data_IF_153462718070
#
_entry.id   IF_153462718070
#
_cell.length_a   1.000
_cell.length_b   1.000
_cell.length_c   1.000
_cell.angle_alpha   90.00
_cell.angle_beta   90.00
_cell.angle_gamma   90.00
#
_symmetry.space_group_name_H-M   'P 1'
#
loop_
_entity.id
_entity.type
_entity.pdbx_description
1 polymer ?
#
# COMPACT_ATOMS: atom_id res chain seq x y z
N UNK A 1 3.78 -25.73 -29.26
CA UNK A 1 4.47 -24.06 -29.33
C UNK A 1 3.33 -22.80 -28.77
N UNK A 2 2.24 -23.06 -29.66
CA UNK A 2 1.23 -22.02 -29.84
C UNK A 2 0.21 -21.58 -28.73
N UNK A 3 0.23 -23.39 -28.28
CA UNK A 3 -0.86 -23.34 -26.49
C UNK A 3 -0.24 -23.03 -25.06
N UNK A 4 1.03 -23.56 -25.42
CA UNK A 4 2.19 -22.49 -24.20
C UNK A 4 1.82 -21.06 -23.80
N UNK A 5 2.18 -20.44 -25.81
CA UNK A 5 1.83 -19.29 -25.55
C UNK A 5 0.43 -18.44 -25.30
N UNK A 6 -0.47 -18.67 -26.09
CA UNK A 6 -1.60 -18.67 -25.51
C UNK A 6 -1.82 -18.60 -24.11
N UNK A 7 -2.22 -19.71 -23.17
CA UNK A 7 -1.96 -19.77 -21.65
C UNK A 7 -1.25 -18.77 -21.31
N UNK A 8 0.52 -18.55 -21.45
CA UNK A 8 1.02 -17.67 -20.77
C UNK A 8 0.70 -16.03 -20.75
N UNK A 9 0.05 -15.85 -21.96
CA UNK A 9 -0.74 -14.78 -22.46
C UNK A 9 -2.08 -14.47 -21.90
N UNK A 10 -2.73 -14.56 -21.73
CA UNK A 10 -3.62 -15.10 -20.82
C UNK A 10 -3.87 -14.67 -19.16
N UNK A 11 -2.80 -15.79 -18.40
CA UNK A 11 -2.14 -15.81 -17.24
C UNK A 11 -1.48 -14.34 -17.28
N UNK A 12 -0.70 -13.49 -17.45
CA UNK A 12 -0.56 -12.15 -17.37
C UNK A 12 -1.73 -11.27 -17.85
N UNK A 13 -2.26 -11.53 -18.73
CA UNK A 13 -3.83 -10.47 -18.63
C UNK A 13 -4.53 -10.62 -17.53
N UNK A 14 -4.49 -11.67 -17.31
CA UNK A 14 -5.35 -11.91 -15.71
C UNK A 14 -4.63 -11.23 -14.19
N UNK A 15 -2.99 -11.05 -14.38
CA UNK A 15 -2.29 -10.49 -14.01
C UNK A 15 -2.49 -9.35 -13.59
N UNK A 16 -2.42 -8.94 -14.83
CA UNK A 16 -2.74 -6.70 -15.01
C UNK A 16 -3.77 -6.69 -14.33
N UNK A 17 -5.05 -7.25 -14.91
CA UNK A 17 -6.34 -6.75 -14.42
C UNK A 17 -6.60 -6.81 -12.85
N UNK A 18 -5.91 -7.67 -12.42
CA UNK A 18 -5.77 -7.77 -11.02
C UNK A 18 -5.18 -6.48 -10.33
N UNK A 19 -3.86 -6.47 -10.84
CA UNK A 19 -3.18 -4.97 -10.33
C UNK A 19 -3.94 -4.29 -10.96
N UNK A 20 -4.25 -3.58 -11.58
CA UNK A 20 -5.51 -2.49 -12.16
C UNK A 20 -6.57 -2.41 -10.71
N UNK A 21 -6.95 -3.65 -10.07
CA UNK A 21 -7.99 -3.16 -8.92
C UNK A 21 -6.86 -2.81 -7.52
N UNK A 22 -6.00 -3.43 -7.68
CA UNK A 22 -4.98 -2.87 -6.74
C UNK A 22 -4.48 -1.25 -6.63
N UNK A 23 -4.59 -1.05 -7.73
CA UNK A 23 -3.94 0.50 -8.29
C UNK A 23 -5.48 1.27 -8.49
N UNK A 24 -6.40 0.81 -8.22
CA UNK A 24 -7.49 1.69 -8.13
C UNK A 24 -7.90 1.67 -6.65
N UNK A 25 -8.08 0.77 -5.78
CA UNK A 25 -8.29 0.32 -4.00
C UNK A 25 -7.34 0.71 -3.36
N UNK A 26 -5.85 0.45 -3.57
CA UNK A 26 -4.64 0.85 -2.28
C UNK A 26 -4.34 2.53 -3.03
N UNK A 27 -3.67 2.55 -4.89
CA UNK A 27 -3.00 3.49 -5.54
C UNK A 27 -4.16 4.75 -5.10
N UNK A 28 -5.38 4.75 -6.00
CA UNK A 28 -6.12 5.98 -5.42
C UNK A 28 -6.93 5.81 -4.57
N UNK A 29 -7.51 4.80 -4.07
CA UNK A 29 -8.55 4.93 -3.20
C UNK A 29 -7.58 5.55 -1.63
N UNK A 30 -6.56 4.71 -1.30
CA UNK A 30 -5.70 5.01 -0.01
C UNK A 30 -5.26 5.92 -0.02
N UNK A 31 -3.75 5.82 -1.00
CA UNK A 31 -2.59 6.36 -1.41
C UNK A 31 -2.67 7.84 -1.90
N UNK A 32 -3.44 8.17 -2.63
CA UNK A 32 -3.40 9.46 -3.43
C UNK A 32 -3.89 10.37 -2.59
N UNK A 33 -4.12 10.29 -1.29
CA UNK A 33 -4.65 11.59 0.01
C UNK A 33 -3.28 12.00 0.01
N UNK A 34 -2.21 11.28 0.46
CA UNK A 34 -1.03 11.75 0.47
C UNK A 34 -0.55 13.17 -0.23
N UNK A 35 -0.65 12.84 -1.82
CA UNK A 35 -0.05 13.95 -2.44
C UNK A 35 -1.17 15.08 -2.82
N UNK A 36 -2.35 14.85 -2.18
CA UNK A 36 -3.38 15.68 -2.64
C UNK A 36 -3.88 16.55 -1.19
N UNK A 37 -3.57 16.14 0.15
CA UNK A 37 -4.16 16.92 1.15
C UNK A 37 -3.02 18.06 1.62
N UNK A 38 -1.60 18.43 0.51
CA UNK A 38 -1.19 19.38 0.65
C UNK A 38 -1.90 20.60 0.32
N UNK A 39 -2.13 20.29 -1.14
CA UNK A 39 -2.75 21.22 -1.71
C UNK A 39 -4.40 21.52 -0.82
N UNK A 40 -5.00 20.43 -0.42
CA UNK A 40 -6.01 21.38 0.24
C UNK A 40 -6.19 21.86 1.49
N UNK A 41 -4.66 21.73 1.83
CA UNK A 41 -4.43 22.99 3.10
C UNK A 41 -4.07 24.42 2.26
N UNK A 42 -3.62 24.26 1.19
CA UNK A 42 -3.44 25.60 0.77
C UNK A 42 -4.57 26.29 0.43
N UNK A 43 -5.90 25.56 -0.41
CA UNK A 43 -6.73 25.83 -0.72
C UNK A 43 -7.52 25.81 0.66
N UNK A 44 -7.13 26.23 1.71
CA UNK A 44 -8.15 26.66 3.16
C UNK A 44 -9.63 25.03 3.53
N UNK A 45 -9.33 24.16 2.48
CA UNK A 45 -10.69 23.26 2.42
C UNK A 45 -10.21 22.65 4.01
N UNK A 46 -9.06 21.76 4.47
CA UNK A 46 -8.46 21.81 5.52
C UNK A 46 -7.13 21.94 6.54
N UNK A 47 -7.23 21.61 7.06
CA UNK A 47 -5.99 21.85 8.09
C UNK A 47 -5.16 20.42 8.40
N UNK A 48 -4.14 20.62 8.89
CA UNK A 48 -2.93 19.48 9.17
C UNK A 48 -3.40 18.15 10.44
N UNK A 49 -4.23 18.83 11.00
CA UNK A 49 -4.98 17.89 11.97
C UNK A 49 -6.34 17.07 11.45
N UNK A 50 -7.07 17.99 10.64
CA UNK A 50 -8.04 17.48 9.89
C UNK A 50 -7.44 16.27 8.63
N UNK A 51 -5.89 16.57 8.13
CA UNK A 51 -5.55 15.86 6.90
C UNK A 51 -4.96 14.31 7.82
N UNK A 52 -4.39 14.73 8.94
CA UNK A 52 -4.22 13.13 10.08
C UNK A 52 -5.18 12.52 10.52
N UNK A 53 -6.13 13.22 10.70
CA UNK A 53 -7.84 12.52 11.26
C UNK A 53 -7.96 12.13 9.86
N UNK A 54 -8.35 12.32 8.42
CA UNK A 54 -8.39 11.61 7.62
C UNK A 54 -7.94 10.43 6.98
N UNK A 55 -6.51 10.45 7.44
CA UNK A 55 -5.55 9.85 6.77
C UNK A 55 -5.90 8.43 8.04
N UNK A 56 -5.83 8.64 9.38
CA UNK A 56 -6.31 7.42 10.01
C UNK A 56 -7.54 7.17 10.06
N UNK A 57 -8.13 7.90 9.69
CA UNK A 57 -9.96 7.26 9.14
C UNK A 57 -9.54 6.11 8.47
N UNK A 58 -8.72 6.37 7.14
CA UNK A 58 -9.10 5.80 6.03
C UNK A 58 -8.06 4.41 6.69
N UNK A 59 -7.32 4.15 7.13
CA UNK A 59 -6.36 3.25 8.21
C UNK A 59 -7.22 2.25 8.80
N UNK A 60 -8.17 2.73 9.69
CA UNK A 60 -9.19 1.89 10.51
C UNK A 60 -10.34 1.82 9.54
N UNK A 61 -10.94 2.71 8.32
CA UNK A 61 -11.46 2.09 7.58
C UNK A 61 -10.63 0.85 7.26
N UNK A 62 -9.81 0.43 6.28
CA UNK A 62 -8.98 -0.35 5.89
C UNK A 62 -9.27 -1.42 7.17
N UNK A 63 -9.08 -1.22 8.09
CA UNK A 63 -8.48 -2.79 8.96
C UNK A 63 -9.73 -3.00 9.51
N UNK A 64 -11.15 -2.26 9.65
CA UNK A 64 -12.47 -2.68 9.63
C UNK A 64 -12.57 -3.05 8.35
N UNK A 65 -12.28 -2.92 6.91
CA UNK A 65 -12.64 -3.77 6.03
C UNK A 65 -12.19 -5.12 5.76
N UNK A 66 -10.91 -4.79 6.28
CA UNK A 66 -10.16 -6.66 6.57
C UNK A 66 -10.54 -7.38 6.92
N UNK A 67 -11.36 -6.67 8.68
CA UNK A 67 -12.06 -7.81 9.11
C UNK A 67 -13.33 -8.34 8.63
N UNK A 68 -13.92 -7.38 7.93
CA UNK A 68 -15.28 -8.20 7.06
C UNK A 68 -14.88 -9.20 6.41
N UNK A 69 -13.97 -8.84 5.44
CA UNK A 69 -13.34 -9.50 4.38
C UNK A 69 -12.80 -11.02 4.88
N UNK A 70 -12.41 -11.39 5.95
CA UNK A 70 -11.40 -12.49 6.89
C UNK A 70 -12.67 -13.42 6.40
N UNK A 71 -13.91 -13.23 5.99
CA UNK A 71 -14.72 -14.66 5.98
C UNK A 71 -15.20 -15.04 4.12
N UNK A 72 -14.47 -13.86 3.55
CA UNK A 72 -14.32 -13.76 1.88
C UNK A 72 -13.71 -15.30 1.46
N UNK A 73 -14.93 -15.98 0.34
CA UNK A 73 -14.22 -17.17 -0.08
C UNK A 73 -13.90 -16.60 -1.46
N UNK A 74 -13.04 -17.28 -2.00
CA UNK A 74 -12.00 -17.53 -3.48
C UNK A 74 -13.53 -17.49 -4.16
N UNK A 75 -14.85 -18.09 -4.25
CA UNK A 75 -15.68 -17.71 -5.39
C UNK A 75 -16.21 -16.60 -5.22
N UNK A 76 -16.55 -15.92 -4.32
CA UNK A 76 -16.87 -14.37 -3.96
C UNK A 76 -16.09 -13.24 -4.20
N UNK A 77 -14.46 -13.63 -4.78
CA UNK A 77 -13.49 -12.37 -4.93
C UNK A 77 -13.91 -11.48 -5.81
N UNK A 78 -14.62 -12.11 -7.15
CA UNK A 78 -14.54 -11.59 -8.38
C UNK A 78 -15.82 -10.49 -7.89
N UNK A 79 -17.18 -10.53 -7.37
CA UNK A 79 -18.11 -9.76 -6.80
C UNK A 79 -17.30 -8.87 -5.77
N UNK A 80 -16.45 -8.96 -4.89
CA UNK A 80 -15.62 -8.75 -4.10
C UNK A 80 -15.10 -7.43 -4.42
N UNK A 81 -14.62 -7.89 -5.78
CA UNK A 81 -13.24 -6.62 -6.98
C UNK A 81 -14.27 -5.82 -7.38
N UNK A 82 -15.66 -6.09 -7.59
CA UNK A 82 -16.44 -5.21 -8.51
C UNK A 82 -17.37 -4.05 -7.13
N UNK A 83 -17.52 -4.62 -5.52
CA UNK A 83 -18.01 -3.72 -4.81
C UNK A 83 -16.81 -3.22 -4.44
N UNK A 84 -15.39 -3.37 -4.37
CA UNK A 84 -14.42 -2.50 -3.93
C UNK A 84 -13.73 -1.74 -5.14
N UNK A 85 -14.25 -2.01 -6.85
CA UNK A 85 -13.53 -0.88 -7.42
C UNK A 85 -14.86 0.01 -7.67
N UNK A 86 -16.11 -0.25 -7.33
CA UNK A 86 -17.62 1.19 -7.17
C UNK A 86 -17.53 1.78 -6.34
N UNK A 87 -17.11 1.12 -5.04
CA UNK A 87 -17.25 1.91 -3.97
C UNK A 87 -16.20 2.62 -3.92
N UNK A 88 -14.71 2.58 -4.33
CA UNK A 88 -14.01 3.28 -4.62
C UNK A 88 -14.06 4.48 -5.60
N UNK A 89 -14.62 4.36 -7.22
CA UNK A 89 -15.07 5.22 -7.58
C UNK A 89 -16.33 6.41 -6.82
N UNK A 90 -17.12 5.76 -6.03
CA UNK A 90 -18.25 6.17 -5.56
C UNK A 90 -17.08 7.49 -4.36
N UNK A 91 -16.37 6.98 -3.38
CA UNK A 91 -15.61 7.88 -2.67
C UNK A 91 -14.97 8.85 -3.53
N UNK A 92 -13.99 8.48 -4.56
CA UNK A 92 -13.57 8.78 -4.66
C UNK A 92 -13.98 10.94 -5.72
N UNK A 93 -15.22 10.18 -6.31
CA UNK A 93 -16.12 11.45 -6.64
C UNK A 93 -17.15 12.16 -5.92
N UNK A 94 -17.07 11.20 -4.46
CA UNK A 94 -17.99 12.34 -3.64
C UNK A 94 -16.63 13.25 -3.33
N UNK A 95 -15.49 12.90 -2.82
CA UNK A 95 -14.52 13.39 -2.36
C UNK A 95 -14.43 15.14 -3.16
N UNK A 96 -14.85 15.01 -4.61
CA UNK A 96 -15.12 16.29 -5.43
C UNK A 96 -15.77 16.88 -5.37
N UNK A 97 -17.11 17.25 -4.49
CA UNK A 97 -18.15 17.72 -4.10
C UNK A 97 -18.27 17.85 -2.83
N UNK A 98 -17.76 17.59 -1.84
CA UNK A 98 -17.61 17.40 -0.24
C UNK A 98 -16.64 18.80 -0.02
N UNK A 99 -17.19 19.63 1.18
CA UNK A 99 -16.30 20.37 1.70
C UNK A 99 -16.68 20.62 3.20
N UNK A 100 -17.56 19.85 3.86
CA UNK A 100 -17.72 19.32 5.37
C UNK A 100 -16.31 18.62 5.58
N UNK A 101 -15.77 18.59 7.14
CA UNK A 101 -14.64 18.09 7.33
C UNK A 101 -14.76 16.52 7.41
N UNK A 102 -16.00 16.91 8.32
CA UNK A 102 -16.95 15.36 9.16
C UNK A 102 -17.05 14.40 8.23
N UNK A 103 -17.47 15.18 6.48
CA UNK A 103 -18.10 14.22 5.82
C UNK A 103 -16.58 13.43 4.94
N UNK A 104 -15.43 14.73 5.01
CA UNK A 104 -14.31 14.26 4.39
C UNK A 104 -13.44 12.98 5.29
N UNK A 105 -13.67 12.96 6.11
CA UNK A 105 -13.31 12.30 7.44
C UNK A 105 -13.95 10.79 7.20
N UNK A 106 -15.21 11.01 7.16
CA UNK A 106 -16.20 9.81 7.28
C UNK A 106 -16.07 8.93 5.58
N UNK A 107 -15.89 9.78 4.23
CA UNK A 107 -15.79 9.23 3.36
C UNK A 107 -14.04 8.51 2.70
N UNK A 108 -12.99 9.23 3.60
CA UNK A 108 -11.83 8.71 3.68
C UNK A 108 -11.81 7.23 4.36
N UNK A 109 -12.54 7.27 6.00
CA UNK A 109 -12.86 5.83 6.17
C UNK A 109 -13.48 5.00 5.50
N UNK A 110 -14.63 5.70 4.92
CA UNK A 110 -15.53 4.47 3.65
C UNK A 110 -14.26 3.83 3.15
N UNK A 111 -13.44 4.65 2.09
CA UNK A 111 -12.46 4.59 1.00
C UNK A 111 -11.48 3.47 1.25
N UNK A 112 -11.03 4.01 2.54
CA UNK A 112 -10.47 2.45 3.32
C UNK A 112 -11.21 0.95 3.42
N UNK A 113 -12.35 0.86 3.82
CA UNK A 113 -13.02 0.28 3.55
C UNK A 113 -13.12 -0.64 2.36
N UNK A 114 -12.87 0.10 1.13
CA UNK A 114 -13.09 -0.78 -0.08
C UNK A 114 -11.11 -0.93 -0.36
N UNK A 115 -10.55 -0.02 0.00
CA UNK A 115 -9.21 -0.58 -0.32
C UNK A 115 -8.73 -1.89 -0.03
N UNK A 116 -9.53 -2.03 1.60
CA UNK A 116 -9.02 -3.74 1.76
C UNK A 116 -9.86 -4.59 1.28
N UNK A 117 -11.12 -4.30 0.69
CA UNK A 117 -11.17 -5.55 -0.04
C UNK A 117 -11.07 -5.40 -1.44
N UNK A 118 -10.84 -4.51 -2.29
CA UNK A 118 -9.79 -4.43 -3.34
C UNK A 118 -8.45 -5.37 -2.91
N UNK A 119 -7.68 -5.04 -1.67
CA UNK A 119 -6.62 -5.97 -1.75
C UNK A 119 -6.95 -7.30 -1.62
N UNK A 120 -7.63 -7.78 -0.40
CA UNK A 120 -8.10 -8.91 -0.30
C UNK A 120 -8.98 -9.97 -1.18
N UNK A 121 -10.22 -9.18 -2.08
CA UNK A 121 -10.67 -9.65 -2.99
C UNK A 121 -9.49 -10.50 -4.55
N UNK A 122 -8.66 -9.00 -4.66
CA UNK A 122 -7.69 -9.51 -6.32
C UNK A 122 -6.48 -9.88 -5.83
N UNK A 123 -6.27 -10.21 -4.27
CA UNK A 123 -5.56 -11.72 -3.93
C UNK A 123 -6.22 -12.90 -4.26
N UNK A 124 -6.98 -12.91 -3.36
CA UNK A 124 -7.81 -14.14 -3.30
C UNK A 124 -8.58 -14.67 -4.84
N UNK A 125 -8.64 -13.92 -5.63
CA UNK A 125 -8.70 -13.82 -7.12
C UNK A 125 -7.91 -14.76 -7.71
N UNK A 126 -6.50 -13.62 -7.90
CA UNK A 126 -5.39 -14.10 -8.70
C UNK A 126 -4.29 -15.69 -7.80
N UNK A 127 -4.50 -15.16 -6.68
CA UNK A 127 -3.59 -15.70 -5.86
C UNK A 127 -4.99 -17.76 -5.67
N UNK A 128 -5.50 -17.81 -5.19
CA UNK A 128 -6.05 -18.77 -4.87
C UNK A 128 -7.33 -19.44 -6.35
N UNK A 129 -8.05 -18.67 -6.62
CA UNK A 129 -8.99 -19.05 -7.50
C UNK A 129 -8.50 -18.71 -9.09
N UNK A 130 -7.70 -18.75 -9.25
CA UNK A 130 -7.23 -18.52 -10.64
C UNK A 130 -5.43 -19.49 -10.45
N UNK A 131 -5.03 -19.72 -9.25
CA UNK A 131 -3.86 -20.26 -8.54
C UNK A 131 -2.18 -19.94 -9.45
N UNK A 132 -2.71 -18.38 -9.75
CA UNK A 132 -1.27 -17.77 -10.42
C UNK A 132 -0.61 -17.34 -9.51
N UNK A 133 0.14 -18.35 -7.98
CA UNK A 133 0.67 -17.35 -6.88
C UNK A 133 2.20 -16.90 -7.71
N UNK A 134 2.70 -17.57 -8.65
CA UNK A 134 3.73 -16.60 -9.17
C UNK A 134 4.18 -15.48 -9.88
N UNK A 135 2.46 -14.93 -9.69
CA UNK A 135 2.11 -13.96 -10.78
C UNK A 135 1.70 -12.53 -9.24
N UNK A 136 2.31 -12.81 -8.39
CA UNK A 136 1.92 -12.25 -6.92
C UNK A 136 2.81 -11.29 -6.93
N UNK A 137 4.15 -10.70 -7.88
CA UNK A 137 4.52 -9.38 -8.06
C UNK A 137 4.04 -8.78 -8.84
N UNK A 138 3.30 -9.42 -9.89
CA UNK A 138 2.54 -7.86 -10.66
C UNK A 138 1.59 -7.71 -9.89
N UNK A 139 0.38 -8.14 -8.79
CA UNK A 139 -0.30 -8.40 -8.17
C UNK A 139 -0.46 -7.09 -7.50
N UNK A 140 0.74 -6.72 -6.42
CA UNK A 140 1.12 -6.02 -5.75
C UNK A 140 1.97 -4.48 -5.78
N UNK A 141 2.26 -4.89 -7.77
CA UNK A 141 2.87 -3.34 -8.28
C UNK A 141 1.97 -2.72 -8.96
N UNK A 142 0.66 -3.11 -8.74
CA UNK A 142 -0.23 -2.28 -8.92
C UNK A 142 -0.74 -1.32 -8.25
N UNK A 143 -0.25 -1.28 -6.64
CA UNK A 143 -0.14 -0.15 -5.65
C UNK A 143 0.80 0.70 -5.98
N UNK A 144 2.09 0.52 -6.52
CA UNK A 144 2.66 1.65 -6.44
C UNK A 144 2.48 2.12 -7.98
N UNK A 145 2.10 1.54 -9.26
CA UNK A 145 1.18 2.38 -10.38
C UNK A 145 0.29 3.13 -10.18
N UNK A 146 -0.77 2.97 -9.09
CA UNK A 146 -1.63 3.52 -8.80
C UNK A 146 -1.31 4.98 -7.59
N UNK A 147 0.19 4.78 -7.28
CA UNK A 147 0.68 5.71 -6.25
C UNK A 147 1.05 6.81 -7.30
N UNK A 148 2.13 6.58 -7.96
CA UNK A 148 2.84 7.06 -9.31
C UNK A 148 1.47 7.72 -10.18
N UNK A 149 0.73 6.87 -11.08
CA UNK A 149 -0.18 7.76 -11.41
C UNK A 149 -1.36 8.73 -10.90
N UNK A 150 -1.38 8.60 -9.54
CA UNK A 150 -2.57 9.58 -8.93
C UNK A 150 -1.27 10.87 -8.73
N UNK A 151 -0.31 10.45 -8.28
CA UNK A 151 1.08 11.82 -7.73
C UNK A 151 0.96 12.66 -9.72
N UNK A 152 1.42 12.10 -10.97
CA UNK A 152 1.04 12.48 -11.96
C UNK A 152 0.05 13.29 -12.59
N UNK A 153 -1.45 12.98 -11.84
CA UNK A 153 -2.65 13.34 -12.33
C UNK A 153 -2.78 14.59 -11.11
N UNK A 154 -2.22 14.90 -9.97
CA UNK A 154 -1.88 15.77 -9.39
C UNK A 154 -0.78 16.73 -10.25
N UNK A 155 0.07 16.49 -10.52
CA UNK A 155 1.09 17.21 -11.60
C UNK A 155 0.43 18.11 -12.20
N UNK A 156 -0.53 17.27 -13.46
CA UNK A 156 -1.11 17.87 -14.37
C UNK A 156 -2.32 18.85 -13.72
N UNK A 157 -3.02 18.71 -12.74
CA UNK A 157 -3.74 19.52 -12.43
C UNK A 157 -3.27 20.69 -11.51
N UNK A 158 -2.49 20.94 -11.15
CA UNK A 158 -1.41 21.64 -10.37
C UNK A 158 -0.92 22.74 -11.27
N UNK A 159 -0.43 22.07 -12.58
CA UNK A 159 0.24 22.82 -13.88
C UNK A 159 -1.23 23.71 -14.50
N UNK A 160 -2.44 23.40 -14.35
CA UNK A 160 -3.05 24.08 -14.90
C UNK A 160 -3.85 24.60 -14.28
N UNK A 161 -3.32 25.52 -12.79
CA UNK A 161 -4.10 25.64 -11.58
C UNK A 161 -5.27 25.67 -11.30
N UNK A 162 -5.83 24.17 -11.30
CA UNK A 162 -6.96 23.73 -11.14
C UNK A 162 -7.10 23.18 -9.68
N UNK A 163 -8.39 23.42 -8.75
CA UNK A 163 -8.64 22.97 -7.59
C UNK A 163 -8.80 21.37 -7.03
N UNK A 164 -8.19 21.29 -6.22
CA UNK A 164 -7.85 19.58 -5.61
C UNK A 164 -9.15 18.75 -5.97
N UNK A 165 -10.59 19.67 -5.95
CA UNK A 165 -11.76 18.70 -6.03
C UNK A 165 -11.53 18.43 -7.48
N UNK A 166 -11.32 19.01 -8.95
CA UNK A 166 -11.01 18.24 -9.53
C UNK A 166 -10.32 17.22 -10.17
N UNK A 167 -9.28 16.84 -9.33
CA UNK A 167 -7.85 16.44 -9.14
C UNK A 167 -9.10 14.70 -8.71
N UNK A 168 -9.83 15.06 -7.25
CA UNK A 168 -10.68 13.67 -6.95
C UNK A 168 -11.69 13.11 -8.08
N UNK A 169 -12.18 14.08 -8.69
CA UNK A 169 -13.26 14.26 -10.02
C UNK A 169 -12.38 12.83 -11.22
N UNK A 170 -11.33 13.74 -11.58
CA UNK A 170 -10.14 12.83 -11.88
C UNK A 170 -9.72 11.70 -11.61
N UNK A 171 -9.39 11.19 -10.94
CA UNK A 171 -8.95 9.94 -10.20
C UNK A 171 -10.23 9.36 -10.26
N UNK A 172 -11.65 9.45 -9.71
CA UNK A 172 -12.84 8.86 -10.13
C UNK A 172 -13.13 8.12 -11.47
N UNK A 173 -13.57 9.63 -11.99
CA UNK A 173 -13.11 8.96 -13.67
C UNK A 173 -11.93 7.93 -14.13
N UNK A 174 -10.97 8.05 -13.85
CA UNK A 174 -9.83 7.20 -13.96
C UNK A 174 -9.74 5.93 -13.15
N UNK A 175 -10.32 5.55 -12.25
CA UNK A 175 -10.77 4.60 -11.12
C UNK A 175 -11.95 4.06 -12.37
N UNK A 176 -12.82 4.61 -12.68
CA UNK A 176 -14.09 4.03 -13.10
C UNK A 176 -13.41 3.19 -14.65
N UNK A 177 -12.72 4.08 -15.43
CA UNK A 177 -12.29 3.21 -17.24
C UNK A 177 -11.24 2.25 -16.47
N UNK A 178 -10.35 2.44 -15.57
CA UNK A 178 -9.51 1.40 -15.74
C UNK A 178 -10.42 -0.02 -14.74
N UNK A 179 -11.56 0.55 -13.83
CA UNK A 179 -12.10 -0.37 -13.57
C UNK A 179 -12.90 -1.50 -14.62
N UNK A 180 -13.44 -0.61 -15.59
CA UNK A 180 -14.36 -1.71 -16.34
C UNK A 180 -13.22 -2.29 -17.46
N UNK A 181 -12.02 -1.74 -17.43
CA UNK A 181 -10.67 -2.81 -18.27
C UNK A 181 -10.24 -3.91 -17.27
N UNK A 182 -10.42 -3.66 -15.67
CA UNK A 182 -10.07 -4.97 -15.18
C UNK A 182 -11.31 -6.07 -14.87
N UNK A 183 -12.52 -5.32 -14.64
CA UNK A 183 -13.74 -6.41 -14.94
C UNK A 183 -13.61 -7.06 -15.99
N UNK A 184 -13.50 -6.41 -16.86
CA UNK A 184 -13.31 -7.37 -18.34
C UNK A 184 -12.47 -7.96 -18.34
N UNK A 185 -11.31 -7.95 -18.19
CA UNK A 185 -10.33 -9.07 -18.07
C UNK A 185 -10.57 -10.06 -16.95
N UNK A 186 -11.06 -9.87 -16.17
CA UNK A 186 -11.20 -10.76 -14.89
C UNK A 186 -12.76 -11.40 -15.45
N UNK A 187 -13.60 -10.91 -15.77
CA UNK A 187 -14.52 -12.08 -16.86
C UNK A 187 -14.20 -13.39 -17.89
N UNK A 188 -13.02 -12.68 -18.38
CA UNK A 188 -12.93 -13.70 -19.72
C UNK A 188 -11.91 -14.78 -19.14
N UNK A 189 -11.11 -14.86 -17.89
CA UNK A 189 -10.23 -15.59 -17.04
C UNK A 189 -10.68 -16.76 -16.85
N UNK A 190 -11.00 -17.86 -17.64
CA UNK A 190 -11.10 -19.40 -17.12
C UNK A 190 -10.47 -19.74 -15.66
N UNK A 191 -11.04 -20.55 -14.85
CA UNK A 191 -10.55 -21.15 -14.12
C UNK A 191 -9.43 -21.86 -14.58
N UNK A 192 -8.46 -21.89 -14.09
CA UNK A 192 -7.15 -22.74 -14.47
C UNK A 192 -7.01 -24.14 -13.98
N UNK A 193 -7.72 -24.89 -14.38
CA UNK A 193 -7.34 -26.58 -13.99
C UNK A 193 -6.24 -27.39 -13.67
N UNK A 194 -5.32 -26.46 -14.15
CA UNK A 194 -3.84 -27.12 -13.88
C UNK A 194 -3.92 -27.32 -12.51
N UNK A 195 -3.42 -28.34 -11.57
CA UNK A 195 -2.95 -28.78 -10.37
C UNK A 195 -1.38 -27.85 -10.54
N UNK A 196 -1.13 -26.55 -9.65
CA UNK A 196 0.37 -25.87 -9.86
C UNK A 196 0.89 -27.33 -8.84
N UNK A 197 2.00 -28.11 -9.39
CA UNK A 197 3.27 -28.88 -8.62
C UNK A 197 3.35 -27.74 -7.42
N UNK A 198 2.99 -27.74 -6.23
CA UNK A 198 3.37 -27.29 -4.91
C UNK A 198 5.00 -27.71 -5.01
N UNK A 199 5.68 -26.24 -5.14
CA UNK A 199 7.15 -26.03 -5.18
C UNK A 199 6.97 -27.09 -3.43
N UNK A 200 7.75 -27.96 -3.57
CA UNK A 200 7.88 -28.76 -2.71
C UNK A 200 9.37 -27.98 -1.65
N UNK A 201 8.22 -27.96 0.00
CA UNK A 201 8.58 -27.03 0.92
C UNK A 201 10.02 -27.30 1.31
N UNK A 202 11.10 -27.16 0.71
CA UNK A 202 12.59 -27.26 1.01
C UNK A 202 12.54 -26.85 2.72
N UNK A 203 13.14 -27.66 3.60
CA UNK A 203 13.31 -27.86 4.60
C UNK A 203 13.68 -26.86 5.63
N UNK A 204 12.80 -25.48 5.41
CA UNK A 204 13.19 -24.07 5.72
C UNK A 204 13.16 -23.82 7.36
N UNK A 205 13.61 -23.76 8.61
CA UNK A 205 13.25 -23.22 9.68
C UNK A 205 11.62 -21.75 9.67
N UNK A 206 10.31 -22.35 10.11
CA UNK A 206 9.22 -21.81 9.82
C UNK A 206 9.64 -20.82 11.71
N UNK A 207 9.46 -19.15 11.16
CA UNK A 207 9.73 -18.21 12.31
C UNK A 207 8.84 -18.25 13.00
N UNK A 208 9.05 -17.50 14.27
CA UNK A 208 8.24 -17.57 15.52
C UNK A 208 7.11 -16.70 15.22
N UNK A 209 5.49 -17.29 15.50
CA UNK A 209 4.49 -16.30 14.46
C UNK A 209 4.62 -15.40 15.11
N UNK A 210 4.65 -15.23 16.69
CA UNK A 210 4.74 -14.16 17.57
C UNK A 210 6.04 -12.96 17.12
N UNK A 211 7.37 -13.44 16.99
CA UNK A 211 8.46 -12.10 16.05
C UNK A 211 7.58 -11.75 14.80
N UNK A 212 7.26 -12.46 14.36
CA UNK A 212 6.47 -11.94 12.94
C UNK A 212 5.20 -11.24 12.76
N UNK A 213 4.61 -10.98 13.87
CA UNK A 213 3.27 -10.23 14.34
C UNK A 213 3.70 -8.81 15.46
N UNK A 214 4.94 -9.40 15.77
CA UNK A 214 5.76 -7.61 16.52
C UNK A 214 6.82 -7.14 15.09
N UNK A 215 7.34 -7.56 14.34
CA UNK A 215 8.14 -7.23 13.40
C UNK A 215 6.98 -6.28 12.44
N UNK A 216 6.04 -7.08 12.16
CA UNK A 216 4.73 -6.60 11.06
C UNK A 216 4.25 -5.84 11.58
N UNK A 217 3.61 -5.39 13.21
CA UNK A 217 3.17 -4.05 13.73
C UNK A 217 4.08 -2.89 13.58
N UNK A 218 5.26 -3.26 13.64
CA UNK A 218 6.40 -2.38 13.70
C UNK A 218 6.74 -1.69 11.89
N UNK A 219 6.75 -2.58 11.29
CA UNK A 219 7.14 -1.72 9.65
C UNK A 219 5.48 -1.23 9.69
N UNK A 220 4.63 -1.94 9.96
CA UNK A 220 3.52 -0.80 9.47
C UNK A 220 3.06 0.74 10.27
N UNK A 221 4.12 0.45 11.40
CA UNK A 221 4.03 2.10 12.09
C UNK A 221 5.33 2.97 11.67
N UNK A 222 6.60 2.10 11.27
CA UNK A 222 7.55 2.70 10.73
C UNK A 222 7.35 3.24 9.20
N UNK A 223 6.71 2.61 8.44
CA UNK A 223 6.68 2.96 6.66
C UNK A 223 5.57 4.14 6.55
N UNK A 224 4.67 3.99 7.56
CA UNK A 224 3.30 5.17 7.19
C UNK A 224 3.57 6.28 7.31
N UNK A 225 4.06 6.77 8.41
CA UNK A 225 4.95 8.41 8.92
C UNK A 225 5.35 8.89 8.06
N UNK A 226 6.61 8.33 7.23
CA UNK A 226 6.78 8.48 5.84
C UNK A 226 5.71 9.06 4.70
N UNK A 227 5.35 7.48 4.38
CA UNK A 227 4.16 7.53 3.45
C UNK A 227 3.41 8.74 3.64
N UNK A 228 2.73 9.33 4.67
CA UNK A 228 1.88 10.36 5.20
C UNK A 228 2.39 11.58 4.97
N UNK A 229 3.43 11.73 5.45
CA UNK A 229 4.27 13.40 5.45
C UNK A 229 5.34 14.01 4.79
N UNK A 230 5.73 12.56 3.76
CA UNK A 230 7.21 13.38 2.68
C UNK A 230 6.18 14.31 1.91
N UNK A 231 5.64 14.25 1.33
CA UNK A 231 5.14 15.25 0.45
C UNK A 231 4.84 16.59 1.31
N UNK A 232 4.33 16.70 2.09
CA UNK A 232 4.62 17.73 3.13
C UNK A 232 5.84 18.68 3.19
N UNK A 233 6.60 17.65 4.30
CA UNK A 233 7.77 17.79 4.28
C UNK A 233 8.80 18.41 3.15
N UNK A 234 8.55 18.01 2.24
CA UNK A 234 9.38 18.23 1.12
C UNK A 234 8.69 19.47 0.03
N UNK A 235 7.19 19.74 -0.08
CA UNK A 235 6.58 21.32 0.34
C UNK A 235 7.22 22.48 0.80
N UNK A 236 7.49 22.17 2.25
CA UNK A 236 7.85 22.97 3.52
C UNK A 236 9.46 23.36 3.23
N UNK A 237 9.90 22.25 3.07
CA UNK A 237 11.51 22.07 2.93
C UNK A 237 12.11 23.03 1.22
N UNK A 238 11.59 22.92 0.32
CA UNK A 238 12.07 23.05 -0.68
C UNK A 238 10.55 23.49 -1.61
N UNK A 239 10.47 24.75 -1.71
CA UNK A 239 9.41 25.07 -2.18
C UNK A 239 9.42 24.68 -3.81
N UNK A 240 10.65 24.99 -4.43
CA UNK A 240 10.87 24.99 -5.73
C UNK A 240 10.65 23.28 -6.05
N UNK A 241 10.25 22.11 -5.45
CA UNK A 241 10.30 21.39 -5.80
C UNK A 241 8.97 20.86 -6.14
N UNK A 242 8.39 20.37 -6.93
CA UNK A 242 6.40 19.80 -7.01
C UNK A 242 6.78 18.33 -5.90
N UNK A 243 5.81 18.61 -4.81
CA UNK A 243 5.50 17.41 -3.90
C UNK A 243 4.81 16.50 -4.14
N UNK A 244 4.01 16.41 -5.31
CA UNK A 244 3.34 15.44 -5.76
C UNK A 244 4.79 14.76 -6.92
N UNK A 245 6.11 15.10 -7.51
CA UNK A 245 6.62 14.84 -8.28
C UNK A 245 7.80 13.65 -7.23
N UNK A 246 8.13 13.98 -5.86
CA UNK A 246 8.02 12.99 -4.59
C UNK A 246 7.48 11.79 -4.41
N UNK A 247 6.16 12.35 -4.40
CA UNK A 247 4.93 10.96 -3.99
C UNK A 247 5.18 9.98 -5.44
N UNK A 248 5.17 10.43 -6.72
CA UNK A 248 5.09 9.47 -8.18
C UNK A 248 6.64 9.10 -7.83
N UNK A 249 8.05 9.23 -7.25
CA UNK A 249 8.83 8.55 -7.00
C UNK A 249 8.81 7.66 -6.11
N UNK A 250 8.17 7.13 -5.03
CA UNK A 250 7.82 6.74 -3.63
C UNK A 250 7.06 5.71 -4.37
N UNK A 251 5.83 5.93 -5.29
CA UNK A 251 5.33 5.04 -6.44
C UNK A 251 6.30 4.05 -7.41
N UNK A 252 6.82 4.92 -8.25
CA UNK A 252 7.86 4.26 -9.03
C UNK A 252 9.00 3.27 -8.72
N UNK A 253 9.32 3.59 -6.59
CA UNK A 253 10.34 2.63 -6.12
C UNK A 253 9.64 1.38 -5.80
N UNK A 254 7.95 1.21 -5.57
CA UNK A 254 6.97 0.32 -4.96
C UNK A 254 7.06 -0.67 -6.34
N UNK A 255 7.00 -0.26 -7.65
CA UNK A 255 6.67 -0.74 -8.66
C UNK A 255 7.84 -2.36 -8.44
N UNK A 256 9.14 -1.93 -8.79
CA UNK A 256 10.25 -3.14 -9.02
C UNK A 256 10.48 -3.76 -7.66
N UNK A 257 10.27 -3.35 -6.77
CA UNK A 257 10.18 -3.64 -5.55
C UNK A 257 10.05 -4.90 -4.76
N UNK A 258 8.25 -5.13 -6.01
CA UNK A 258 7.46 -6.47 -5.78
C UNK A 258 8.48 -7.84 -6.09
N UNK A 259 9.02 -7.44 -7.11
CA UNK A 259 10.08 -8.15 -8.05
C UNK A 259 11.17 -8.82 -7.19
N UNK A 260 12.01 -7.49 -7.17
CA UNK A 260 13.25 -7.43 -6.27
C UNK A 260 12.61 -8.44 -4.98
N UNK A 261 12.01 -7.80 -4.42
CA UNK A 261 12.19 -8.58 -2.73
C UNK A 261 11.90 -10.12 -3.16
N UNK A 262 10.37 -10.40 -3.62
CA UNK A 262 10.27 -11.51 -4.11
C UNK A 262 11.42 -12.83 -4.53
N UNK A 263 12.28 -11.88 -4.97
CA UNK A 263 13.49 -13.23 -5.81
C UNK A 263 14.73 -12.92 -4.86
N UNK A 264 14.74 -12.04 -3.76
CA UNK A 264 15.72 -12.34 -2.47
C UNK A 264 14.90 -13.32 -1.58
N UNK A 265 13.80 -13.12 -1.27
CA UNK A 265 13.10 -13.76 -0.49
C UNK A 265 12.99 -15.38 -0.86
N UNK A 266 12.96 -15.58 -2.27
CA UNK A 266 13.05 -16.82 -2.78
C UNK A 266 14.69 -17.49 -2.49
N UNK A 267 15.63 -16.88 -2.71
CA UNK A 267 16.67 -16.99 -2.96
C UNK A 267 17.85 -17.13 -1.51
N UNK A 268 17.39 -16.11 -0.59
CA UNK A 268 17.95 -16.48 0.59
C UNK A 268 17.57 -16.52 1.75
N UNK A 269 16.11 -16.35 2.05
CA UNK A 269 15.04 -16.92 2.96
C UNK A 269 14.82 -15.23 3.42
N UNK A 270 13.83 -16.15 4.38
CA UNK A 270 12.62 -14.55 4.90
C UNK A 270 13.63 -14.04 6.24
N UNK A 271 14.73 -14.40 6.61
CA UNK A 271 15.63 -13.68 7.56
C UNK A 271 16.40 -12.85 6.75
N UNK A 272 16.80 -12.90 5.74
CA UNK A 272 17.82 -12.63 5.07
C UNK A 272 17.09 -11.00 4.32
N UNK A 273 15.85 -11.62 3.63
CA UNK A 273 15.39 -10.85 2.84
C UNK A 273 14.71 -9.73 3.70
N UNK A 274 13.78 -10.17 4.63
CA UNK A 274 12.75 -9.23 5.84
C UNK A 274 13.82 -8.09 6.58
N UNK A 275 15.42 -8.62 7.34
CA UNK A 275 16.32 -7.63 7.95
C UNK A 275 16.79 -6.70 6.55
N UNK A 276 17.10 -7.20 5.99
CA UNK A 276 17.73 -5.95 4.55
C UNK A 276 16.56 -5.05 4.15
N UNK A 277 15.05 -5.50 4.41
CA UNK A 277 14.16 -4.83 3.67
C UNK A 277 13.95 -3.76 4.47
N UNK A 278 13.25 -3.98 6.01
CA UNK A 278 13.32 -3.15 6.82
C UNK A 278 14.77 -2.40 7.26
N UNK A 279 15.99 -2.84 7.85
CA UNK A 279 17.54 -2.09 7.69
C UNK A 279 17.12 -0.99 6.48
N UNK A 280 17.15 -1.47 5.00
CA UNK A 280 16.70 -0.41 4.13
C UNK A 280 15.73 0.42 4.74
N UNK A 281 14.49 -0.03 4.92
CA UNK A 281 13.99 1.26 4.84
C UNK A 281 13.83 2.71 6.45
N UNK A 282 14.50 1.53 6.87
CA UNK A 282 14.73 2.64 8.32
C UNK A 282 15.92 3.46 8.08
N UNK A 283 16.77 3.37 7.17
CA UNK A 283 18.00 4.07 7.07
C UNK A 283 16.78 4.90 5.74
N UNK A 284 16.23 5.12 4.65
CA UNK A 284 15.16 5.77 4.10
C UNK A 284 14.28 6.34 4.80
N UNK A 285 13.85 5.88 5.70
CA UNK A 285 12.74 6.83 6.61
C UNK A 285 13.60 8.24 7.44
N UNK A 286 14.86 7.76 7.94
CA UNK A 286 15.95 9.23 8.58
C UNK A 286 16.51 10.07 7.79
N UNK A 287 16.67 9.67 6.31
CA UNK A 287 17.13 10.41 5.04
C UNK A 287 16.42 11.44 5.31
N UNK A 288 15.56 12.19 5.63
CA UNK A 288 15.38 13.63 5.79
C UNK A 288 15.76 14.30 6.81
N UNK A 289 15.82 13.66 8.09
CA UNK A 289 16.19 14.02 8.99
C UNK A 289 18.12 14.36 8.97
N UNK A 290 18.83 13.32 8.36
CA UNK A 290 20.27 13.28 8.12
C UNK A 290 20.78 14.35 6.94
N UNK A 291 20.14 14.36 6.49
CA UNK A 291 20.45 14.94 4.42
C UNK A 291 18.63 15.56 4.16
N UNK A 292 18.96 16.86 4.77
CA UNK A 292 17.53 17.53 4.47
C UNK A 292 17.50 18.45 2.92
N UNK A 293 18.34 18.05 2.15
CA UNK A 293 18.30 18.37 0.91
C UNK A 293 17.37 17.48 -0.03
N UNK A 294 17.53 18.08 -1.48
CA UNK A 294 16.55 17.46 -2.38
C UNK A 294 16.67 15.96 -2.70
N UNK A 295 18.14 16.07 -2.45
CA UNK A 295 18.44 14.54 -2.78
C UNK A 295 18.14 13.57 -1.06
N UNK A 296 18.10 13.68 -0.63
CA UNK A 296 17.55 13.13 0.50
C UNK A 296 16.24 13.03 0.61
N UNK A 297 15.19 13.72 0.50
CA UNK A 297 14.00 13.60 0.13
C UNK A 297 13.51 12.47 -1.10
N UNK A 298 14.98 12.74 -2.29
CA UNK A 298 14.34 11.98 -3.23
C UNK A 298 14.93 10.54 -2.91
N UNK A 299 15.51 10.26 -2.10
CA UNK A 299 16.48 8.84 -1.74
C UNK A 299 15.30 8.34 -1.34
N UNK A 300 14.65 9.31 0.12
CA UNK A 300 13.56 8.67 1.08
C UNK A 300 12.35 8.59 0.46
N UNK A 301 12.05 9.22 -0.39
CA UNK A 301 10.97 8.68 -1.33
C UNK A 301 10.80 7.21 -2.47
N UNK A 302 12.67 6.94 -2.86
CA UNK A 302 12.57 6.04 -3.66
C UNK A 302 12.48 4.74 -1.92
N UNK A 303 13.67 4.85 -1.57
CA UNK A 303 13.65 3.99 -0.50
C UNK A 303 12.84 3.37 0.30
N UNK A 304 12.08 4.17 0.57
CA UNK A 304 10.64 3.33 1.42
C UNK A 304 9.43 3.19 0.48
N UNK A 305 9.59 3.90 -0.74
CA UNK A 305 9.16 2.79 -1.68
C UNK A 305 9.56 1.68 -1.90
N UNK A 306 10.38 1.59 -2.37
CA UNK A 306 10.83 0.40 -2.59
C UNK A 306 10.74 -0.41 -1.52
N UNK A 307 10.77 -0.33 -0.54
CA UNK A 307 10.41 -1.89 0.68
C UNK A 307 9.42 -1.76 1.53
N UNK A 308 8.34 -1.28 1.23
CA UNK A 308 6.87 -1.11 2.12
C UNK A 308 6.47 -2.12 1.57
N UNK A 309 6.47 -2.58 0.00
CA UNK A 309 5.79 -3.30 -0.53
C UNK A 309 6.08 -4.56 -0.32
N UNK A 310 7.56 -4.45 -0.56
CA UNK A 310 8.31 -5.19 -0.28
C UNK A 310 8.43 -6.12 1.09
N UNK A 311 8.29 -5.22 1.97
CA UNK A 311 7.90 -6.02 3.61
C UNK A 311 6.87 -6.74 3.17
N UNK A 312 5.49 -6.54 2.55
CA UNK A 312 4.26 -7.75 2.57
C UNK A 312 4.67 -8.87 1.97
N UNK A 313 4.98 -8.49 0.65
CA UNK A 313 5.72 -9.70 -0.31
C UNK A 313 6.40 -10.33 0.22
N UNK A 314 7.28 -10.09 1.52
CA UNK A 314 8.25 -11.52 2.31
C UNK A 314 7.36 -11.55 3.11
N UNK A 315 6.18 -11.28 3.81
CA UNK A 315 5.53 -11.53 5.17
C UNK A 315 4.46 -12.23 5.04
N UNK A 316 3.68 -12.04 3.78
CA UNK A 316 2.42 -12.23 3.89
C UNK A 316 2.58 -14.23 3.23
N UNK A 317 3.34 -14.45 2.17
CA UNK A 317 3.74 -16.03 1.51
C UNK A 317 3.66 -16.83 2.91
N UNK A 318 4.57 -16.04 3.80
CA UNK A 318 5.51 -16.57 5.56
C UNK A 318 4.27 -17.05 6.57
N UNK A 319 3.51 -15.65 6.40
CA UNK A 319 2.39 -16.25 7.48
C UNK A 319 1.04 -17.03 7.12
N UNK A 320 0.93 -17.04 5.75
CA UNK A 320 0.08 -18.10 4.91
C UNK A 320 0.77 -19.41 5.28
N UNK A 321 1.80 -19.58 5.34
CA UNK A 321 2.11 -21.17 5.60
C UNK A 321 2.37 -21.50 7.23
N UNK A 322 2.46 -20.73 7.56
CA UNK A 322 2.28 -20.70 9.43
C UNK A 322 0.63 -20.94 9.71
N UNK A 323 0.01 -20.47 9.34
CA UNK A 323 -1.65 -20.51 9.01
C UNK A 323 -2.33 -21.88 8.69
N UNK A 324 -1.49 -22.62 7.68
CA UNK A 324 -1.73 -23.54 6.97
C UNK A 324 -1.29 -24.52 8.46
N UNK A 325 -0.15 -24.86 9.13
CA UNK A 325 0.16 -25.28 9.82
C UNK A 325 -0.37 -25.15 11.44
N UNK A 326 -0.55 -24.39 11.98
CA UNK A 326 -0.89 -23.89 13.55
C UNK A 326 -2.72 -24.29 13.16
N UNK A 327 -3.43 -24.29 12.37
CA UNK A 327 -4.75 -23.86 12.20
C UNK A 327 -5.63 -22.60 12.90
N UNK A 328 -4.54 -21.28 12.87
CA UNK A 328 -4.56 -20.18 13.12
C UNK A 328 -5.09 -19.33 12.34
N UNK A 329 -5.64 -18.46 12.64
CA UNK A 329 -6.18 -16.98 11.88
C UNK A 329 -4.95 -15.86 11.73
N UNK A 330 -3.37 -16.45 11.75
CA UNK A 330 -2.54 -15.41 12.49
C UNK A 330 -2.60 -14.78 10.98
N UNK A 331 -3.35 -14.70 9.86
CA UNK A 331 -3.37 -13.76 8.71
C UNK A 331 -4.37 -11.90 9.03
N UNK A 332 -5.24 -13.02 9.84
CA UNK A 332 -6.14 -11.44 10.43
C UNK A 332 -5.48 -10.88 11.77
N UNK A 333 -5.01 -11.28 12.20
CA UNK A 333 -4.08 -10.91 13.44
C UNK A 333 -3.08 -10.28 12.82
N UNK A 334 -2.62 -10.85 11.87
CA UNK A 334 -1.43 -9.54 11.44
C UNK A 334 -1.46 -8.27 10.73
N UNK A 335 -2.62 -8.58 9.67
CA UNK A 335 -3.46 -7.12 9.23
C UNK A 335 -3.79 -6.26 10.44
N UNK A 336 -4.77 -7.01 11.67
CA UNK A 336 -4.86 -6.03 12.63
C UNK A 336 -3.72 -5.08 13.54
N UNK A 337 -2.47 -5.90 13.40
CA UNK A 337 -1.54 -5.38 14.35
C UNK A 337 -0.77 -3.98 13.19
N UNK A 338 -0.46 -4.56 11.94
CA UNK A 338 -0.28 -3.92 10.85
C UNK A 338 -0.91 -2.62 10.66
N UNK A 339 -2.46 -2.78 10.59
CA UNK A 339 -3.15 -1.62 10.50
C UNK A 339 -3.62 -0.86 11.87
N UNK A 340 -3.15 -1.03 12.91
CA UNK A 340 -3.10 -0.69 14.33
C UNK A 340 -1.95 -0.03 14.14
N UNK A 341 -0.47 -0.07 13.56
CA UNK A 341 0.66 0.64 13.87
C UNK A 341 0.22 1.76 12.62
N UNK A 342 -0.46 1.70 11.29
CA UNK A 342 -0.76 2.65 10.52
C UNK A 342 -1.23 3.98 11.18
N UNK A 343 -2.60 3.06 12.24
CA UNK A 343 -3.38 4.30 12.93
C UNK A 343 -2.62 4.99 13.52
N UNK A 344 -1.89 4.87 14.71
CA UNK A 344 -0.99 4.71 15.85
C UNK A 344 -0.03 5.99 14.96
N UNK A 345 0.57 5.68 13.83
CA UNK A 345 1.87 6.69 13.28
C UNK A 345 1.44 8.04 12.83
N UNK A 346 -0.01 8.55 12.49
CA UNK A 346 -0.03 9.73 12.18
C UNK A 346 -0.65 10.38 13.37
N UNK A 347 -1.22 9.56 14.10
CA UNK A 347 -1.48 10.40 15.46
C UNK A 347 -0.37 10.79 15.99
N UNK A 348 0.51 9.91 16.28
CA UNK A 348 1.46 10.45 17.13
C UNK A 348 2.18 11.17 16.47
N UNK A 349 2.56 11.31 15.29
CA UNK A 349 3.08 12.42 14.30
C UNK A 349 2.48 14.11 14.55
N UNK A 350 0.96 13.90 14.56
CA UNK A 350 0.60 14.83 14.95
C UNK A 350 0.67 15.25 16.05
N UNK A 351 0.83 14.61 17.17
CA UNK A 351 1.00 15.35 18.70
C UNK A 351 2.58 15.55 18.73
N UNK A 352 3.65 15.02 18.43
CA UNK A 352 4.95 15.17 18.15
C UNK A 352 5.06 16.78 17.73
N UNK A 353 4.37 17.01 16.27
CA UNK A 353 3.79 17.95 15.35
C UNK A 353 3.59 19.41 16.24
N UNK A 354 2.95 19.05 17.11
CA UNK A 354 2.32 19.95 17.74
C UNK A 354 3.03 20.48 19.36
N UNK A 355 4.11 19.70 19.33
CA UNK A 355 4.97 19.67 20.44
C UNK A 355 6.37 20.74 20.18
N UNK A 356 6.84 20.25 18.67
CA UNK A 356 8.52 20.15 18.07
C UNK A 356 8.09 21.02 17.30
N UNK A 357 6.95 21.17 16.48
CA UNK A 357 6.87 21.81 14.62
C UNK A 357 7.66 21.67 13.82
N UNK A 358 8.02 20.29 14.46
CA UNK A 358 9.21 19.67 12.97
C UNK A 358 8.64 18.17 13.19
N UNK A 359 8.58 17.62 12.26
CA UNK A 359 8.55 16.37 12.09
C UNK A 359 9.49 15.29 12.08
N UNK A 360 10.67 15.64 12.39
CA UNK A 360 12.18 15.14 13.03
C UNK A 360 12.02 13.70 13.98
N UNK A 361 11.05 14.26 15.36
CA UNK A 361 10.97 13.38 15.79
C UNK A 361 10.15 12.24 15.52
N UNK A 362 9.48 12.36 15.22
CA UNK A 362 8.61 11.63 14.24
C UNK A 362 9.08 10.36 13.58
N UNK A 363 9.90 11.03 12.43
CA UNK A 363 11.01 10.22 11.53
C UNK A 363 12.03 9.15 12.51
N UNK A 364 12.57 9.84 13.64
CA UNK A 364 13.30 9.33 14.51
C UNK A 364 12.66 7.93 15.55
N UNK A 365 10.98 8.61 15.54
CA UNK A 365 10.59 7.42 16.42
C UNK A 365 10.28 6.00 15.14
N UNK A 366 9.74 6.38 13.71
CA UNK A 366 9.53 5.73 13.18
C UNK A 366 10.76 4.81 12.71
N UNK A 367 11.86 5.56 12.30
CA UNK A 367 13.51 4.64 12.34
C UNK A 367 13.43 3.67 13.19
N UNK A 368 13.57 4.35 14.70
CA UNK A 368 13.82 3.29 15.98
C UNK A 368 13.16 2.46 15.72
N UNK A 369 11.78 2.28 15.20
CA UNK A 369 10.53 1.42 15.49
C UNK A 369 11.27 0.29 14.38
N UNK A 370 11.57 0.89 13.28
CA UNK A 370 11.99 -0.33 11.94
C UNK A 370 13.48 -0.57 12.17
N UNK A 371 14.16 -0.62 13.25
CA UNK A 371 15.60 -0.89 13.65
C UNK A 371 15.47 -2.24 15.01
N UNK A 372 14.33 -1.64 15.56
CA UNK A 372 14.08 -2.54 16.44
C UNK A 372 13.14 -4.19 15.55
N UNK A 373 12.54 -3.96 14.22
CA UNK A 373 12.16 -4.96 13.49
C UNK A 373 13.10 -5.46 12.85
N UNK A 374 14.15 -4.43 12.49
CA UNK A 374 15.48 -5.38 11.71
C UNK A 374 15.79 -6.24 12.89
N UNK A 375 16.20 -5.70 13.88
CA UNK A 375 16.86 -6.60 15.42
C UNK A 375 16.44 -7.71 15.44
N UNK A 376 15.02 -7.88 15.74
CA UNK A 376 14.20 -8.92 15.75
C UNK A 376 14.07 -9.97 14.88
N UNK A 377 14.03 -9.22 13.70
CA UNK A 377 14.51 -10.45 12.66
C UNK A 377 15.66 -11.03 12.59
N UNK A 378 16.59 -10.30 12.70
CA UNK A 378 17.77 -10.79 12.58
C UNK A 378 18.44 -12.14 13.95
N UNK A 379 17.69 -12.25 14.84
CA UNK A 379 17.49 -12.86 16.39
C UNK A 379 16.74 -14.06 15.93
N UNK A 380 15.06 -13.48 15.26
CA UNK A 380 14.27 -14.65 15.68
C UNK A 380 13.25 -15.10 14.71
N UNK A 381 13.96 -14.88 13.53
CA UNK A 381 13.77 -15.43 12.24
C UNK A 381 14.86 -16.05 11.40
#
# INVERSE_FOLDING_TARGET
MTELAKNSNSALQTAISAALIMAIGMGFGRFAFTAVYPHMIDEGIINLQHASLAASANYAGYLLGALFAIKMKPQQSYLGSIVATMGTVFCLILLSYINRIGLIIMVRGLAGVFSAFAMISASLWLLEQQKQTHQAPILYAGVGLGIALSAELLVFVTHLSWHSKLLWLLLGISSLILGCIAMFGLSRAQPNTVATHEISSTNRKVPHAYALIVIYALAGFGYIITATYLPLLVRNALPNLDAAQIWAIFGLGAIPSCFFWHRIHSSFGTQVALSSNLGLQAFGVVLPVLLPTTLGYLLSAFLVGATFMGTVTIVMPVAQRIARQAQNNLIALMTVVYGLGQIIGPMLSNALFSIHHTFNSSLLAACSALFIATAISLKAI
#
